data_IF_270125799154
#
_entry.id   IF_270125799154
#
_cell.length_a   1.000
_cell.length_b   1.000
_cell.length_c   1.000
_cell.angle_alpha   90.00
_cell.angle_beta   90.00
_cell.angle_gamma   90.00
#
_symmetry.space_group_name_H-M   'P 1'
#
loop_
_entity.id
_entity.type
_entity.pdbx_description
1 polymer ?
#
# COMPACT_ATOMS: atom_id res chain seq x y z
N UNK A 1 -21.04 -34.61 -38.05
CA UNK A 1 -20.64 -34.36 -36.40
C UNK A 1 -19.87 -33.18 -36.59
N UNK A 2 -20.07 -31.90 -36.45
CA UNK A 2 -19.54 -30.98 -36.11
C UNK A 2 -20.28 -30.12 -35.00
N UNK A 3 -19.71 -30.00 -34.22
CA UNK A 3 -20.79 -29.47 -32.87
C UNK A 3 -19.88 -27.65 -32.78
N UNK A 4 -20.39 -26.52 -33.53
CA UNK A 4 -20.39 -25.16 -33.56
C UNK A 4 -21.06 -24.85 -32.35
N UNK A 5 -20.33 -24.86 -31.04
CA UNK A 5 -21.15 -24.13 -30.18
C UNK A 5 -20.29 -21.96 -29.79
N UNK A 6 -21.73 -21.67 -30.30
CA UNK A 6 -22.20 -20.73 -29.95
C UNK A 6 -21.50 -19.71 -29.03
N UNK A 7 -20.74 -18.45 -28.85
CA UNK A 7 -20.72 -17.65 -27.61
C UNK A 7 -22.37 -16.96 -27.51
N UNK A 8 -22.34 -17.16 -25.99
CA UNK A 8 -23.86 -16.34 -25.69
C UNK A 8 -22.63 -14.72 -25.50
N UNK A 9 -23.17 -13.59 -26.06
CA UNK A 9 -22.71 -12.43 -25.83
C UNK A 9 -24.45 -11.73 -24.66
N UNK A 10 -23.84 -11.81 -23.78
CA UNK A 10 -25.00 -10.92 -22.62
C UNK A 10 -24.82 -9.68 -22.84
N UNK A 11 -25.48 -8.78 -24.04
CA UNK A 11 -25.44 -7.33 -23.43
C UNK A 11 -26.78 -6.83 -22.85
N UNK A 12 -26.25 -6.59 -21.40
CA UNK A 12 -27.08 -5.89 -20.14
C UNK A 12 -27.42 -4.77 -21.01
N UNK A 13 -28.46 -4.69 -21.41
CA UNK A 13 -29.31 -3.34 -21.79
C UNK A 13 -29.16 -2.35 -20.46
N UNK A 14 -28.82 -0.95 -20.77
CA UNK A 14 -29.25 -0.19 -19.47
C UNK A 14 -30.67 0.53 -19.48
N UNK A 15 -31.55 -0.23 -18.96
CA UNK A 15 -32.97 0.65 -19.38
C UNK A 15 -33.38 1.98 -18.17
N UNK A 16 -33.26 3.04 -18.78
CA UNK A 16 -33.43 4.30 -18.53
C UNK A 16 -34.73 4.12 -18.00
N UNK A 17 -36.06 3.77 -16.72
CA UNK A 17 -37.15 3.99 -16.10
C UNK A 17 -36.96 5.50 -15.80
N UNK A 18 -38.16 6.57 -16.84
CA UNK A 18 -38.54 7.84 -16.62
C UNK A 18 -39.79 7.44 -15.79
N UNK A 19 -39.96 7.77 -14.72
CA UNK A 19 -41.67 8.10 -13.78
C UNK A 19 -41.21 9.73 -13.59
N UNK A 20 -42.67 10.56 -13.50
CA UNK A 20 -42.83 11.84 -14.09
C UNK A 20 -43.40 11.86 -12.67
N UNK A 21 -42.67 12.52 -11.90
CA UNK A 21 -43.63 13.58 -10.61
C UNK A 21 -43.27 14.99 -10.67
N UNK A 22 -43.96 15.95 -10.47
CA UNK A 22 -43.26 17.38 -10.44
C UNK A 22 -42.54 17.70 -9.73
N UNK A 23 -41.22 18.21 -10.00
CA UNK A 23 -40.30 18.52 -8.55
C UNK A 23 -39.14 18.00 -8.49
N UNK A 24 -38.38 18.41 -9.14
CA UNK A 24 -36.89 18.15 -8.99
C UNK A 24 -35.96 17.17 -9.99
N UNK A 25 -34.96 18.24 -11.16
CA UNK A 25 -34.29 17.03 -11.70
C UNK A 25 -33.68 16.11 -10.87
N UNK A 26 -33.65 14.62 -11.76
CA UNK A 26 -32.85 13.83 -10.82
C UNK A 26 -31.93 13.12 -11.83
N UNK A 27 -30.65 12.60 -11.40
CA UNK A 27 -29.50 11.83 -12.25
C UNK A 27 -29.12 10.73 -11.21
N UNK A 28 -28.83 9.09 -11.87
CA UNK A 28 -27.78 8.12 -10.98
C UNK A 28 -26.20 8.45 -11.76
N UNK A 29 -25.36 8.11 -11.05
CA UNK A 29 -24.18 8.28 -11.48
C UNK A 29 -23.71 6.69 -10.36
N UNK A 30 -22.93 5.74 -11.12
CA UNK A 30 -22.39 4.79 -10.17
C UNK A 30 -23.09 4.83 -9.28
N UNK A 31 -24.38 4.41 -8.62
CA UNK A 31 -25.57 3.73 -8.01
C UNK A 31 -25.76 5.21 -7.50
N UNK A 32 -25.09 6.06 -7.23
CA UNK A 32 -25.85 7.53 -6.69
C UNK A 32 -26.55 8.24 -7.33
N UNK A 33 -27.72 8.43 -6.76
CA UNK A 33 -28.63 9.66 -7.37
C UNK A 33 -28.83 10.85 -6.76
N UNK A 34 -28.62 11.59 -7.52
CA UNK A 34 -28.69 13.12 -7.59
C UNK A 34 -30.40 14.13 -7.44
N UNK A 35 -30.28 14.56 -6.48
CA UNK A 35 -31.73 15.10 -7.20
C UNK A 35 -31.32 16.93 -6.85
N UNK A 36 -32.02 17.76 -7.67
CA UNK A 36 -31.61 18.96 -7.56
C UNK A 36 -32.41 20.05 -6.73
N UNK A 37 -31.86 20.64 -5.39
CA UNK A 37 -32.10 21.13 -4.35
C UNK A 37 -32.65 22.61 -4.38
N UNK A 38 -31.89 23.56 -5.53
CA UNK A 38 -31.95 24.74 -6.19
C UNK A 38 -31.13 25.16 -7.02
N UNK A 39 -31.71 26.45 -7.38
CA UNK A 39 -30.61 27.07 -8.64
C UNK A 39 -29.61 26.59 -9.31
N UNK A 40 -28.39 25.87 -8.09
CA UNK A 40 -27.18 25.74 -8.85
C UNK A 40 -26.69 24.65 -7.98
N UNK A 41 -27.43 24.02 -6.77
CA UNK A 41 -27.06 22.71 -6.21
C UNK A 41 -27.99 21.16 -6.12
N UNK A 42 -27.11 20.30 -6.45
CA UNK A 42 -28.27 19.09 -5.99
C UNK A 42 -27.71 17.99 -4.86
N UNK A 43 -28.08 17.30 -4.07
CA UNK A 43 -28.11 16.54 -2.72
C UNK A 43 -28.28 15.11 -3.12
N UNK A 44 -27.95 14.31 -2.93
CA UNK A 44 -27.97 13.01 -3.44
C UNK A 44 -29.13 12.28 -2.57
N UNK A 45 -29.97 11.52 -2.84
CA UNK A 45 -30.85 10.71 -2.72
C UNK A 45 -31.17 9.75 -3.27
N UNK A 46 -31.71 8.39 -2.89
CA UNK A 46 -31.42 6.61 -3.20
C UNK A 46 -32.58 6.03 -3.05
N UNK A 47 -32.64 5.05 -4.43
CA UNK A 47 -33.68 3.83 -4.12
C UNK A 47 -33.06 2.84 -5.07
N UNK A 48 -31.74 2.73 -4.87
CA UNK A 48 -30.72 1.22 -5.44
C UNK A 48 -29.72 0.74 -4.35
N UNK A 49 -29.86 -0.07 -3.99
CA UNK A 49 -28.28 -0.82 -2.94
C UNK A 49 -26.97 -0.33 -3.38
N UNK A 50 -26.33 1.09 -2.79
CA UNK A 50 -24.51 1.16 -3.36
C UNK A 50 -24.05 0.09 -2.73
N UNK A 51 -22.96 -0.42 -3.71
CA UNK A 51 -22.05 -1.50 -2.44
C UNK A 51 -20.59 -1.48 -3.20
N UNK A 52 -19.30 -1.53 -2.48
CA UNK A 52 -18.21 -1.31 -2.50
C UNK A 52 -17.62 0.10 -2.05
N UNK A 53 -16.99 0.19 -3.21
CA UNK A 53 -16.39 2.02 -2.87
C UNK A 53 -16.90 2.60 -3.81
N UNK A 54 -17.35 3.96 -3.09
CA UNK A 54 -18.48 4.97 -3.09
C UNK A 54 -17.91 6.64 -2.94
N UNK A 55 -17.59 7.14 -4.47
CA UNK A 55 -17.08 7.82 -4.81
C UNK A 55 -18.13 9.23 -4.72
N UNK A 56 -18.63 10.21 -4.15
CA UNK A 56 -19.49 11.07 -4.33
C UNK A 56 -18.94 12.35 -5.48
N UNK A 57 -19.73 12.45 -6.39
CA UNK A 57 -18.66 13.49 -7.22
C UNK A 57 -19.09 14.67 -6.80
N UNK A 58 -17.87 15.78 -6.98
CA UNK A 58 -17.97 17.01 -6.59
C UNK A 58 -19.04 17.73 -7.17
N UNK A 59 -19.19 17.72 -8.89
CA UNK A 59 -20.09 18.08 -9.80
C UNK A 59 -20.57 17.18 -10.28
N UNK A 60 -21.81 17.41 -11.01
CA UNK A 60 -22.94 16.66 -12.30
C UNK A 60 -23.69 17.36 -13.13
N UNK A 61 -23.70 17.14 -13.61
CA UNK A 61 -24.58 17.13 -15.28
C UNK A 61 -25.83 17.00 -15.51
N UNK A 62 -27.32 17.73 -15.05
CA UNK A 62 -28.26 17.39 -15.26
C UNK A 62 -28.81 18.49 -16.37
N UNK A 63 -29.59 18.18 -17.21
CA UNK A 63 -30.15 18.71 -18.45
C UNK A 63 -28.94 19.19 -19.30
N UNK A 64 -28.30 19.19 -19.07
CA UNK A 64 -26.95 20.14 -19.71
C UNK A 64 -26.63 21.43 -19.17
N UNK A 65 -27.06 21.31 -17.79
CA UNK A 65 -26.05 22.34 -16.92
C UNK A 65 -26.18 21.80 -15.72
N UNK A 66 -24.49 22.56 -15.18
CA UNK A 66 -23.35 21.85 -14.03
C UNK A 66 -24.47 22.07 -12.62
N UNK A 67 -23.95 21.30 -11.58
CA UNK A 67 -24.88 21.49 -10.18
C UNK A 67 -23.60 20.36 -9.58
N UNK A 68 -23.16 21.67 -8.39
CA UNK A 68 -21.89 21.54 -7.22
C UNK A 68 -22.93 20.07 -6.08
N UNK A 69 -22.71 19.19 -5.59
CA UNK A 69 -22.98 18.16 -4.46
C UNK A 69 -22.22 19.31 -3.34
N UNK A 70 -23.36 19.70 -2.62
CA UNK A 70 -23.20 20.40 -1.43
C UNK A 70 -24.13 19.56 -0.25
N UNK A 71 -24.37 18.32 -0.43
CA UNK A 71 -24.99 18.11 0.45
C UNK A 71 -25.17 16.59 0.32
N UNK A 72 -24.90 15.53 1.52
CA UNK A 72 -25.37 13.70 1.67
C UNK A 72 -26.90 14.43 2.71
N UNK A 73 -28.05 13.16 1.43
CA UNK A 73 -29.09 13.41 1.90
C UNK A 73 -29.23 12.69 3.40
N UNK A 74 -30.75 13.33 4.28
CA UNK A 74 -30.85 12.16 5.30
C UNK A 74 -31.29 11.08 5.42
N UNK A 75 -30.74 10.03 5.85
CA UNK A 75 -30.53 8.40 5.87
C UNK A 75 -30.49 7.90 4.50
N UNK A 76 -29.72 8.46 3.48
CA UNK A 76 -29.26 8.47 2.32
C UNK A 76 -28.58 6.74 1.90
N UNK A 77 -27.54 6.15 2.91
CA UNK A 77 -26.82 5.10 3.26
C UNK A 77 -27.12 4.05 4.31
N UNK A 78 -28.73 4.95 4.81
CA UNK A 78 -29.05 3.76 6.10
C UNK A 78 -28.77 2.82 5.82
N UNK A 79 -28.71 1.53 6.65
CA UNK A 79 -28.25 0.45 6.87
C UNK A 79 -27.77 -0.44 5.57
N UNK A 80 -27.14 0.28 4.86
CA UNK A 80 -26.43 -0.56 3.66
C UNK A 80 -24.67 -1.07 3.93
N UNK A 81 -25.73 -2.46 3.78
CA UNK A 81 -24.45 -3.71 4.57
C UNK A 81 -23.51 -4.06 3.79
N UNK A 82 -23.94 -3.01 2.57
CA UNK A 82 -22.52 -3.32 0.65
C UNK A 82 -21.52 -2.22 1.03
N UNK A 83 -22.12 -1.10 1.42
CA UNK A 83 -21.04 -0.39 1.42
C UNK A 83 -19.30 -0.52 2.17
N UNK A 84 -18.63 -0.64 1.53
CA UNK A 84 -17.13 -0.90 2.41
C UNK A 84 -16.46 0.62 2.47
N UNK A 85 -16.40 1.33 1.76
CA UNK A 85 -15.78 2.58 1.84
C UNK A 85 -16.67 3.84 0.79
N UNK A 86 -16.56 4.99 1.25
CA UNK A 86 -17.09 6.91 0.47
C UNK A 86 -16.08 7.77 1.22
N UNK A 87 -15.60 8.32 -0.38
CA UNK A 87 -15.08 9.30 -0.47
C UNK A 87 -16.07 10.69 -0.67
N UNK A 88 -16.11 11.56 0.23
CA UNK A 88 -16.87 12.60 -0.07
C UNK A 88 -15.99 13.94 0.08
N UNK A 89 -16.27 15.00 -1.28
CA UNK A 89 -15.78 15.83 -1.82
C UNK A 89 -15.54 16.96 -0.80
N UNK A 90 -14.62 17.76 -1.38
CA UNK A 90 -14.86 19.04 -0.73
C UNK A 90 -15.36 20.09 -0.90
N UNK A 91 -16.43 20.00 -1.90
CA UNK A 91 -17.82 20.88 -2.38
C UNK A 91 -19.03 20.47 -1.29
N UNK A 92 -18.74 19.06 -0.69
CA UNK A 92 -19.85 18.90 0.45
C UNK A 92 -19.85 19.53 1.72
N UNK A 93 -20.64 20.29 1.98
CA UNK A 93 -21.15 21.11 3.36
C UNK A 93 -21.67 20.42 4.41
N UNK A 94 -22.39 19.65 4.12
CA UNK A 94 -23.38 19.37 5.24
C UNK A 94 -23.29 17.49 5.30
N UNK A 95 -23.41 16.23 5.76
CA UNK A 95 -24.02 15.10 6.40
C UNK A 95 -25.04 15.22 7.06
N UNK A 96 -26.59 14.78 6.41
CA UNK A 96 -27.60 15.05 7.20
C UNK A 96 -27.65 13.98 8.41
N UNK A 97 -28.68 13.97 9.17
CA UNK A 97 -28.81 12.78 10.16
C UNK A 97 -29.04 11.57 9.42
N UNK A 98 -28.68 10.61 10.06
CA UNK A 98 -28.74 9.03 10.18
C UNK A 98 -28.03 9.04 8.43
N UNK A 99 -27.25 9.64 8.01
CA UNK A 99 -26.82 9.22 6.34
C UNK A 99 -26.24 8.21 5.81
N UNK A 100 -25.75 7.50 6.96
CA UNK A 100 -24.98 6.32 7.26
C UNK A 100 -25.38 5.09 8.55
N UNK A 101 -26.23 5.37 8.90
CA UNK A 101 -26.62 4.70 9.74
C UNK A 101 -27.00 3.44 10.03
N UNK A 102 -26.23 2.44 10.63
CA UNK A 102 -26.05 1.00 10.02
C UNK A 102 -25.48 0.66 9.19
N UNK A 103 -25.01 1.41 8.47
CA UNK A 103 -23.97 0.86 7.57
C UNK A 103 -23.09 0.13 7.86
N UNK A 104 -23.05 -1.59 8.74
CA UNK A 104 -22.22 -2.25 9.40
C UNK A 104 -20.67 -2.46 8.74
N UNK A 105 -20.77 -2.49 7.37
CA UNK A 105 -19.60 -2.97 6.41
C UNK A 105 -18.59 -1.74 5.99
N UNK A 106 -19.00 -0.67 6.45
CA UNK A 106 -18.92 0.58 6.01
C UNK A 106 -17.48 0.69 6.92
N UNK A 107 -16.27 0.15 6.47
CA UNK A 107 -14.91 0.48 6.99
C UNK A 107 -13.53 1.89 7.11
N UNK A 108 -14.14 2.52 5.32
CA UNK A 108 -13.48 3.46 5.26
C UNK A 108 -14.57 4.86 4.81
N UNK A 109 -14.14 5.86 5.70
CA UNK A 109 -15.05 7.27 5.15
C UNK A 109 -13.53 8.59 4.99
N UNK A 110 -13.78 8.80 3.94
CA UNK A 110 -12.55 10.10 3.35
C UNK A 110 -13.95 11.55 3.48
N UNK A 111 -13.74 12.42 4.60
CA UNK A 111 -13.85 13.61 4.45
C UNK A 111 -13.47 14.83 3.88
N UNK A 112 -13.99 16.19 3.77
CA UNK A 112 -13.00 17.37 3.51
C UNK A 112 -12.71 17.79 5.55
N UNK A 113 -11.83 17.71 5.56
CA UNK A 113 -11.33 18.41 6.47
C UNK A 113 -12.08 19.90 7.03
N UNK A 114 -12.36 20.52 6.72
CA UNK A 114 -13.06 21.29 6.75
C UNK A 114 -13.94 21.90 6.12
N UNK A 115 -15.31 22.50 6.56
CA UNK A 115 -16.40 22.74 6.16
C UNK A 115 -17.64 21.80 5.97
N UNK A 116 -17.41 20.68 6.11
CA UNK A 116 -18.55 19.38 6.38
C UNK A 116 -19.24 19.37 7.34
N UNK A 117 -20.07 19.73 7.69
CA UNK A 117 -20.95 19.18 9.20
C UNK A 117 -21.60 18.06 9.07
N UNK A 118 -21.02 16.86 10.09
CA UNK A 118 -21.91 15.73 10.19
C UNK A 118 -23.45 15.82 10.92
N UNK A 119 -24.08 15.55 10.93
CA UNK A 119 -25.67 15.97 11.59
C UNK A 119 -25.48 14.44 13.06
N UNK A 120 -26.30 14.60 13.55
CA UNK A 120 -26.82 13.51 14.71
C UNK A 120 -26.81 12.21 14.04
N UNK A 121 -26.40 11.51 14.68
CA UNK A 121 -26.44 9.93 14.38
C UNK A 121 -25.87 9.75 12.80
N UNK A 122 -25.21 10.55 12.02
CA UNK A 122 -24.95 10.41 10.24
C UNK A 122 -24.50 9.26 10.38
N UNK A 123 -23.34 8.75 11.46
CA UNK A 123 -22.87 7.13 11.62
C UNK A 123 -23.20 6.30 12.31
N UNK A 124 -24.25 6.88 13.62
CA UNK A 124 -24.59 5.58 14.16
C UNK A 124 -24.40 4.22 13.96
N UNK A 125 -24.12 3.20 14.21
CA UNK A 125 -24.69 1.67 14.23
C UNK A 125 -23.16 1.32 13.10
N UNK A 126 -22.75 2.22 12.70
CA UNK A 126 -21.73 1.50 11.62
C UNK A 126 -20.49 1.39 12.25
N UNK A 127 -20.40 -0.34 12.53
CA UNK A 127 -19.81 -1.03 13.66
C UNK A 127 -17.80 -1.58 12.52
N UNK A 128 -17.60 -1.07 11.80
CA UNK A 128 -16.95 -1.22 11.08
C UNK A 128 -15.66 0.08 11.01
N UNK A 129 -16.41 1.06 11.08
CA UNK A 129 -15.75 2.50 10.94
C UNK A 129 -14.84 2.52 12.38
N UNK A 130 -13.71 2.19 11.73
CA UNK A 130 -12.92 2.94 13.41
C UNK A 130 -12.22 4.69 14.06
N UNK A 131 -12.47 4.68 12.45
CA UNK A 131 -11.51 6.09 11.88
C UNK A 131 -11.94 6.83 10.79
N UNK A 132 -11.97 8.25 10.86
CA UNK A 132 -12.84 9.02 9.05
C UNK A 132 -11.02 9.72 8.83
N UNK A 133 -10.95 9.44 7.63
CA UNK A 133 -9.44 10.08 7.00
C UNK A 133 -10.16 11.98 6.50
N UNK A 134 -9.32 12.70 6.79
CA UNK A 134 -9.68 13.68 5.65
C UNK A 134 -8.93 14.23 4.41
N UNK A 135 -8.74 15.05 3.84
CA UNK A 135 -8.16 15.27 2.81
C UNK A 135 -6.32 16.02 3.21
N UNK A 136 -6.17 16.70 4.28
CA UNK A 136 -4.85 16.82 4.82
C UNK A 136 -3.95 14.91 5.50
N UNK A 137 -5.07 14.15 4.88
CA UNK A 137 -4.33 12.68 5.79
C UNK A 137 -4.19 12.62 6.88
N UNK A 138 -5.20 12.94 8.05
CA UNK A 138 -5.30 12.53 9.43
C UNK A 138 -6.55 11.74 9.75
N UNK A 139 -6.11 10.96 10.43
CA UNK A 139 -7.52 10.24 11.15
C UNK A 139 -7.85 10.22 12.04
N UNK A 140 -9.25 10.79 12.36
CA UNK A 140 -9.84 10.89 13.92
C UNK A 140 -10.81 9.83 13.95
N UNK A 141 -10.96 9.74 15.41
CA UNK A 141 -11.80 8.67 16.06
C UNK A 141 -13.07 9.45 15.50
N UNK A 142 -14.51 8.34 14.85
CA UNK A 142 -15.85 9.14 15.00
C UNK A 142 -16.29 9.74 15.85
N UNK A 143 -15.97 9.25 17.14
CA UNK A 143 -16.35 10.24 18.38
C UNK A 143 -15.44 11.73 18.25
N UNK A 144 -14.55 11.87 17.58
CA UNK A 144 -14.02 13.00 18.05
C UNK A 144 -14.95 13.95 16.49
N UNK A 145 -14.96 12.97 15.39
CA UNK A 145 -15.42 13.82 14.10
C UNK A 145 -16.62 14.52 14.69
N UNK A 146 -17.31 13.81 15.79
CA UNK A 146 -19.15 14.26 15.72
C UNK A 146 -18.86 14.94 17.30
N UNK A 147 -17.48 14.98 17.69
CA UNK A 147 -17.20 16.04 19.18
C UNK A 147 -16.52 17.72 18.77
N UNK A 148 -16.19 17.27 17.77
CA UNK A 148 -14.87 17.99 16.99
C UNK A 148 -15.04 19.54 16.49
N UNK A 149 -15.69 18.76 14.98
CA UNK A 149 -16.84 20.15 14.24
C UNK A 149 -17.21 20.86 15.31
N UNK A 150 -17.19 22.08 14.49
CA UNK A 150 -17.40 23.09 15.33
C UNK A 150 -19.21 22.75 15.98
N UNK A 151 -18.86 22.83 17.43
CA UNK A 151 -20.35 22.92 18.41
C UNK A 151 -20.42 23.94 18.53
N UNK A 152 -21.28 24.46 18.21
CA UNK A 152 -21.86 25.59 19.39
C UNK A 152 -22.34 24.88 20.39
N UNK A 153 -21.80 24.93 21.22
CA UNK A 153 -21.79 24.77 23.10
C UNK A 153 -23.01 24.17 23.42
N UNK A 154 -23.29 23.16 24.83
CA UNK A 154 -21.98 22.77 25.05
C UNK A 154 -22.78 21.23 25.95
N UNK A 155 -21.47 20.15 26.04
CA UNK A 155 -21.00 19.21 27.66
C UNK A 155 -22.49 18.24 28.00
N UNK A 156 -22.31 16.98 27.83
CA UNK A 156 -22.39 16.33 28.65
C UNK A 156 -22.13 15.21 29.78
N UNK A 157 -22.01 14.96 30.58
CA UNK A 157 -20.87 14.00 31.13
C UNK A 157 -21.35 12.48 31.18
N UNK A 158 -20.41 11.60 31.29
CA UNK A 158 -20.52 10.20 31.63
C UNK A 158 -20.37 10.25 32.84
N UNK A 159 -21.04 9.95 34.11
CA UNK A 159 -20.93 9.09 35.74
C UNK A 159 -21.23 7.90 35.11
N UNK A 160 -20.30 7.18 35.73
CA UNK A 160 -20.66 5.59 35.83
C UNK A 160 -21.01 4.17 35.33
N UNK A 161 -19.82 3.55 34.42
CA UNK A 161 -20.06 2.31 34.92
C UNK A 161 -18.59 1.97 34.42
N UNK A 162 -17.76 1.55 34.82
CA UNK A 162 -16.89 -0.48 34.83
C UNK A 162 -17.66 -1.08 35.01
N UNK A 163 -17.80 -2.30 33.73
CA UNK A 163 -17.63 -3.52 34.17
C UNK A 163 -17.00 -4.20 33.35
N UNK A 164 -15.71 -4.91 33.56
CA UNK A 164 -14.97 -5.64 32.95
C UNK A 164 -16.19 -7.01 32.63
N UNK A 165 -15.34 -7.95 31.32
CA UNK A 165 -14.75 -9.02 31.95
C UNK A 165 -13.56 -9.14 30.88
N UNK A 166 -12.50 -9.35 31.29
CA UNK A 166 -11.60 -10.08 31.13
C UNK A 166 -10.69 -11.39 31.79
N UNK A 167 -11.52 -12.45 31.81
CA UNK A 167 -11.14 -13.58 32.32
C UNK A 167 -9.56 -13.40 31.93
N UNK A 168 -9.13 -13.96 32.97
CA UNK A 168 -7.59 -13.82 33.17
C UNK A 168 -6.98 -15.65 33.16
N UNK A 169 -6.40 -16.00 31.64
CA UNK A 169 -6.27 -17.09 31.02
C UNK A 169 -5.38 -17.34 29.57
N UNK A 170 -4.78 -15.92 29.60
CA UNK A 170 -3.82 -16.29 28.05
C UNK A 170 -2.43 -15.41 28.78
N UNK A 171 -1.41 -15.69 28.06
CA UNK A 171 -0.49 -15.17 28.10
C UNK A 171 -0.23 -13.34 28.05
N UNK A 172 -0.61 -12.03 28.19
CA UNK A 172 -0.38 -11.02 27.96
C UNK A 172 0.86 -10.68 26.52
N UNK A 173 0.21 -10.24 25.58
CA UNK A 173 0.53 -10.06 24.55
C UNK A 173 2.08 -9.17 24.36
N UNK A 174 3.10 -9.37 24.00
CA UNK A 174 4.51 -8.71 24.75
C UNK A 174 3.74 -7.41 23.14
N UNK A 175 4.67 -6.41 23.32
CA UNK A 175 4.92 -5.17 22.44
C UNK A 175 4.95 -5.51 21.01
N UNK A 176 5.63 -6.67 20.88
CA UNK A 176 6.39 -8.04 19.92
C UNK A 176 5.51 -7.93 19.27
N UNK A 177 4.06 -8.65 19.18
CA UNK A 177 3.22 -9.23 18.95
C UNK A 177 2.09 -7.94 18.68
N UNK A 178 2.23 -7.15 18.55
CA UNK A 178 1.50 -5.56 18.27
C UNK A 178 2.09 -5.43 16.31
N UNK A 179 0.64 -5.66 15.77
CA UNK A 179 0.85 -5.27 14.33
C UNK A 179 0.49 -4.05 14.26
N UNK A 180 1.39 -3.40 14.53
CA UNK A 180 1.33 -1.73 13.52
C UNK A 180 0.73 -1.50 12.27
N UNK A 181 -0.03 0.03 12.47
CA UNK A 181 -0.28 0.71 11.15
C UNK A 181 0.96 1.09 10.70
N UNK A 182 1.34 0.79 9.28
CA UNK A 182 2.72 0.73 9.18
C UNK A 182 2.70 2.32 8.15
N UNK A 183 1.50 2.26 7.64
CA UNK A 183 0.99 3.78 6.75
C UNK A 183 0.72 4.63 6.58
N UNK A 184 -0.51 5.22 8.05
CA UNK A 184 -0.58 6.26 8.37
C UNK A 184 -0.27 7.25 9.56
N UNK A 185 1.22 6.14 10.38
CA UNK A 185 1.44 7.22 11.33
C UNK A 185 3.05 7.25 11.08
N UNK A 186 3.49 7.21 10.25
CA UNK A 186 4.97 7.09 9.56
C UNK A 186 5.78 8.21 10.73
N UNK A 187 6.83 7.34 11.70
CA UNK A 187 7.51 8.76 12.25
C UNK A 187 8.53 9.49 11.90
N UNK A 188 7.86 10.84 12.45
CA UNK A 188 8.86 12.14 11.65
C UNK A 188 10.08 12.19 12.64
N UNK A 189 11.12 12.35 12.38
CA UNK A 189 12.65 13.32 12.52
C UNK A 189 12.85 14.27 11.92
N UNK A 190 13.68 14.97 13.06
CA UNK A 190 14.11 16.36 12.87
C UNK A 190 15.45 16.17 11.70
N UNK A 191 16.20 15.51 12.39
CA UNK A 191 17.35 15.30 11.24
C UNK A 191 17.66 14.92 10.33
N UNK A 192 18.67 15.84 9.35
CA UNK A 192 18.50 15.70 7.62
C UNK A 192 19.79 14.97 7.40
N UNK A 193 19.34 13.88 6.40
CA UNK A 193 20.67 12.70 5.78
C UNK A 193 21.02 13.51 4.82
N UNK A 194 21.28 14.42 4.63
CA UNK A 194 21.92 15.44 3.12
C UNK A 194 22.45 14.21 2.29
N UNK A 195 23.63 13.42 2.87
CA UNK A 195 24.32 12.58 1.87
C UNK A 195 24.14 10.94 1.78
N UNK A 196 22.34 10.51 2.22
CA UNK A 196 22.25 9.95 1.96
C UNK A 196 20.80 9.66 0.55
N UNK A 197 21.08 8.66 -0.75
CA UNK A 197 20.47 8.82 -1.48
C UNK A 197 19.35 7.16 -1.70
N UNK A 198 18.36 7.58 -2.02
CA UNK A 198 17.38 6.30 -2.06
C UNK A 198 17.15 6.37 -3.49
N UNK A 199 16.88 4.80 -3.94
CA UNK A 199 16.43 4.56 -5.57
C UNK A 199 15.55 3.16 -4.82
N UNK A 200 14.25 3.51 -5.36
CA UNK A 200 13.19 2.73 -5.11
C UNK A 200 12.72 2.30 -6.27
N UNK A 201 12.27 1.20 -6.56
CA UNK A 201 11.25 0.22 -7.69
C UNK A 201 10.51 -0.71 -7.41
N UNK A 202 9.47 -0.29 -7.58
CA UNK A 202 8.34 -1.15 -7.16
C UNK A 202 7.59 -1.78 -8.49
N UNK A 203 7.68 -2.90 -8.77
CA UNK A 203 6.85 -3.45 -10.09
C UNK A 203 6.06 -4.43 -9.65
N UNK A 204 4.68 -3.91 -10.28
CA UNK A 204 3.44 -4.71 -9.91
C UNK A 204 2.47 -5.27 -11.18
N UNK A 205 2.83 -4.68 -12.25
CA UNK A 205 1.50 -4.27 -13.35
C UNK A 205 2.61 -5.12 -14.19
N UNK A 206 2.40 -6.08 -14.75
CA UNK A 206 3.36 -6.91 -15.66
C UNK A 206 2.33 -7.38 -16.17
N UNK A 207 1.51 -6.96 -17.29
CA UNK A 207 0.36 -6.96 -18.08
C UNK A 207 1.37 -7.06 -19.48
N UNK A 208 1.78 -6.29 -19.62
CA UNK A 208 3.11 -6.46 -20.90
C UNK A 208 3.85 -7.16 -20.67
N UNK A 209 4.68 -7.95 -19.80
CA UNK A 209 5.48 -9.16 -19.76
C UNK A 209 4.86 -10.30 -19.71
N UNK A 210 3.83 -10.61 -20.33
CA UNK A 210 2.59 -11.57 -19.77
C UNK A 210 3.05 -12.02 -18.89
N UNK A 211 3.35 -11.54 -17.58
CA UNK A 211 3.22 -11.86 -16.22
C UNK A 211 2.03 -11.87 -15.01
N UNK A 212 2.48 -12.64 -14.13
CA UNK A 212 1.42 -12.69 -12.76
C UNK A 212 1.89 -10.92 -12.49
N UNK A 213 1.15 -10.30 -12.31
CA UNK A 213 1.50 -8.89 -11.14
C UNK A 213 1.44 -9.68 -9.62
N UNK A 214 2.48 -8.57 -9.25
CA UNK A 214 3.02 -8.91 -8.14
C UNK A 214 2.07 -7.54 -6.44
N UNK A 215 1.05 -8.28 -5.88
CA UNK A 215 0.14 -7.65 -5.10
C UNK A 215 1.10 -6.47 -4.30
N UNK A 216 0.80 -5.23 -4.10
CA UNK A 216 1.44 -4.09 -3.27
C UNK A 216 2.57 -4.00 -3.58
N UNK A 217 3.06 -4.21 -5.11
CA UNK A 217 4.57 -3.83 -4.76
C UNK A 217 4.88 -2.09 -5.23
N UNK A 218 3.83 -1.46 -6.05
CA UNK A 218 3.95 -0.17 -5.98
C UNK A 218 3.49 0.50 -4.51
N UNK A 219 2.56 -0.13 -3.90
CA UNK A 219 2.20 0.19 -2.51
C UNK A 219 3.63 0.34 -1.38
N UNK A 220 4.25 -0.95 -1.54
CA UNK A 220 5.60 -0.61 -0.81
C UNK A 220 6.51 -0.43 -1.24
N UNK A 221 6.67 -0.09 -2.24
CA UNK A 221 7.81 1.47 -2.85
C UNK A 221 7.43 2.97 -2.28
N UNK A 222 6.18 2.91 -2.73
CA UNK A 222 5.40 4.29 -2.07
C UNK A 222 6.12 4.28 -0.82
N UNK A 223 5.11 3.93 0.50
CA UNK A 223 5.29 3.45 1.77
C UNK A 223 6.66 3.71 2.03
N UNK A 224 7.87 2.72 1.79
CA UNK A 224 9.44 2.79 1.86
C UNK A 224 9.70 3.94 1.31
N UNK A 225 9.52 4.71 0.56
CA UNK A 225 9.53 5.99 0.56
C UNK A 225 9.58 6.99 1.13
N UNK A 226 8.25 6.62 1.79
CA UNK A 226 7.87 7.60 3.06
C UNK A 226 8.08 7.11 4.18
N UNK A 227 9.13 6.65 4.34
CA UNK A 227 10.50 6.13 5.21
C UNK A 227 11.76 6.75 5.30
N UNK A 228 11.78 6.79 4.18
CA UNK A 228 13.38 7.04 3.57
C UNK A 228 13.20 8.67 4.03
N UNK A 229 12.21 9.12 3.92
CA UNK A 229 11.70 10.72 3.79
C UNK A 229 11.84 11.17 5.26
N UNK A 230 10.56 10.54 5.85
CA UNK A 230 9.80 11.03 7.17
C UNK A 230 10.65 10.27 8.04
N UNK A 231 11.03 8.61 8.30
CA UNK A 231 11.93 8.23 9.18
C UNK A 231 13.29 8.55 9.45
N UNK A 232 13.68 8.56 8.03
CA UNK A 232 15.04 8.82 7.99
C UNK A 232 16.26 9.57 7.46
N UNK A 233 14.87 10.61 7.47
CA UNK A 233 15.40 11.98 7.16
C UNK A 233 15.84 12.44 6.03
N UNK A 234 15.77 11.29 5.07
CA UNK A 234 16.75 11.80 3.22
C UNK A 234 15.42 12.82 2.77
N UNK A 235 16.17 13.72 2.14
CA UNK A 235 15.87 14.60 1.58
C UNK A 235 14.88 14.31 -0.02
N UNK A 236 13.80 15.05 0.01
CA UNK A 236 13.42 14.43 -0.90
C UNK A 236 13.42 14.67 -2.50
N UNK A 237 14.48 15.44 -2.64
CA UNK A 237 15.37 15.47 -3.90
C UNK A 237 15.86 14.57 -4.10
N UNK A 238 16.72 13.62 -2.82
CA UNK A 238 17.36 12.84 -2.87
C UNK A 238 16.83 11.26 -2.80
N UNK A 239 15.80 11.38 -3.04
CA UNK A 239 14.61 10.06 -3.25
C UNK A 239 13.77 10.23 -4.54
N UNK A 240 14.76 8.67 -5.47
CA UNK A 240 14.39 8.60 -6.86
C UNK A 240 13.18 7.34 -6.55
N UNK A 241 11.76 7.56 -6.73
CA UNK A 241 10.94 6.29 -6.34
C UNK A 241 10.12 6.11 -7.81
N UNK A 242 10.40 4.77 -8.69
CA UNK A 242 9.48 4.47 -9.85
C UNK A 242 8.80 3.44 -9.85
N UNK A 243 7.53 3.36 -10.06
CA UNK A 243 7.03 2.02 -10.44
C UNK A 243 7.02 1.39 -11.87
N UNK A 244 6.93 -0.19 -11.66
CA UNK A 244 6.61 -0.57 -13.51
C UNK A 244 7.09 0.26 -14.62
N UNK A 245 8.67 -0.23 -13.58
CA UNK A 245 10.18 0.15 -14.78
C UNK A 245 10.18 -1.07 -15.64
N UNK A 246 10.15 -0.78 -16.81
CA UNK A 246 10.40 -1.75 -18.08
C UNK A 246 12.50 -2.06 -17.84
N UNK A 247 12.58 -2.64 -18.74
CA UNK A 247 14.60 -2.91 -18.63
C UNK A 247 15.32 -2.21 -19.27
N UNK A 248 14.74 -1.28 -20.09
CA UNK A 248 15.53 -0.04 -20.68
C UNK A 248 15.36 1.63 -19.38
N UNK A 249 14.50 1.37 -18.87
CA UNK A 249 13.95 2.34 -17.61
C UNK A 249 14.54 2.00 -15.99
N UNK A 250 14.70 0.70 -16.03
CA UNK A 250 15.39 0.23 -14.90
C UNK A 250 17.00 0.23 -14.70
N UNK A 251 17.50 -0.08 -16.02
CA UNK A 251 18.78 0.55 -16.90
C UNK A 251 18.87 1.74 -16.25
N UNK A 252 18.30 2.86 -17.35
CA UNK A 252 18.44 4.15 -16.71
C UNK A 252 18.52 4.78 -15.60
N UNK A 253 17.45 3.95 -14.44
CA UNK A 253 17.64 3.94 -13.17
C UNK A 253 18.82 4.11 -12.22
N UNK A 254 19.86 2.83 -12.77
CA UNK A 254 20.99 2.42 -12.20
C UNK A 254 22.10 3.24 -12.98
N UNK A 255 22.37 4.04 -14.02
CA UNK A 255 23.08 5.01 -14.54
C UNK A 255 22.88 6.01 -13.55
N UNK A 256 21.80 6.62 -13.17
CA UNK A 256 21.44 7.89 -12.27
C UNK A 256 22.40 7.30 -10.94
N UNK A 257 21.60 5.96 -10.53
CA UNK A 257 22.63 5.91 -9.42
C UNK A 257 23.68 6.08 -9.17
N UNK A 258 24.42 5.68 -10.67
CA UNK A 258 26.01 5.82 -10.18
C UNK A 258 26.60 6.90 -11.08
N UNK A 259 25.61 7.77 -11.03
CA UNK A 259 26.19 9.23 -12.16
C UNK A 259 25.87 10.21 -10.18
N UNK A 260 25.13 9.80 -9.50
CA UNK A 260 24.53 10.03 -8.25
C UNK A 260 25.72 10.06 -7.17
N UNK A 261 26.01 8.64 -7.43
CA UNK A 261 27.55 8.56 -6.15
C UNK A 261 28.58 9.06 -6.90
N UNK A 262 29.18 9.32 -8.07
CA UNK A 262 30.11 10.03 -8.44
C UNK A 262 30.35 11.63 -8.56
N UNK A 263 29.34 12.04 -8.52
CA UNK A 263 28.91 13.66 -8.62
C UNK A 263 29.31 13.89 -7.10
N UNK A 264 28.81 13.21 -6.03
CA UNK A 264 28.69 13.58 -5.03
C UNK A 264 30.23 12.87 -4.35
N UNK A 265 31.20 13.93 -4.30
CA UNK A 265 32.51 14.14 -3.79
C UNK A 265 32.99 14.34 -2.11
N UNK A 266 31.80 13.53 -1.31
CA UNK A 266 32.04 13.23 -0.07
C UNK A 266 31.96 11.79 0.01
N UNK A 267 33.20 11.43 0.71
CA UNK A 267 33.24 9.53 1.63
C UNK A 267 32.26 9.19 2.12
N UNK A 268 31.18 10.65 2.49
CA UNK A 268 30.30 9.87 3.85
C UNK A 268 29.12 9.37 2.82
N UNK A 269 28.72 9.91 1.76
CA UNK A 269 27.52 9.36 0.76
C UNK A 269 27.21 7.81 1.42
N UNK A 270 25.79 7.65 1.44
CA UNK A 270 25.09 6.61 1.22
C UNK A 270 24.24 6.13 0.23
N UNK A 271 23.94 4.90 -0.33
CA UNK A 271 22.98 4.41 -0.87
C UNK A 271 22.27 3.53 -0.33
N UNK A 272 20.89 3.83 -0.44
CA UNK A 272 19.81 2.86 -0.38
C UNK A 272 19.10 2.36 -1.90
N UNK A 273 18.98 0.92 -1.76
CA UNK A 273 18.30 0.07 -3.25
C UNK A 273 17.15 -0.27 -2.92
N UNK A 274 16.14 -0.25 -3.18
CA UNK A 274 14.94 -1.31 -2.80
C UNK A 274 14.33 -1.41 -3.94
N UNK A 275 13.96 -2.62 -4.20
CA UNK A 275 13.31 -3.26 -5.19
C UNK A 275 12.07 -4.43 -4.37
N UNK A 276 10.94 -4.12 -5.02
CA UNK A 276 9.62 -5.01 -4.59
C UNK A 276 9.17 -5.59 -6.50
N UNK A 277 9.02 -6.81 -6.49
CA UNK A 277 8.83 -7.40 -7.88
C UNK A 277 8.62 -8.31 -7.98
N UNK A 278 8.89 -9.19 -8.79
CA UNK A 278 9.18 -10.77 -9.68
C UNK A 278 10.90 -10.67 -9.36
N UNK A 279 11.43 -11.66 -9.20
CA UNK A 279 12.72 -12.06 -9.35
C UNK A 279 12.63 -13.75 -10.06
N UNK A 280 13.41 -14.13 -10.72
CA UNK A 280 13.73 -15.46 -11.94
C UNK A 280 15.35 -15.94 -11.60
N UNK A 281 15.44 -17.28 -11.25
CA UNK A 281 16.36 -17.97 -11.66
C UNK A 281 16.51 -17.93 -13.09
N UNK A 282 18.08 -18.25 -13.55
CA UNK A 282 17.77 -18.99 -14.99
C UNK A 282 17.67 -20.61 -14.94
N UNK A 283 17.55 -20.64 -15.72
CA UNK A 283 16.88 -22.29 -15.34
C UNK A 283 18.28 -23.36 -15.32
N UNK A 284 19.39 -22.78 -16.63
CA UNK A 284 20.30 -23.46 -16.61
C UNK A 284 21.49 -23.53 -15.61
N UNK A 285 21.93 -21.98 -15.63
CA UNK A 285 22.98 -21.61 -14.38
C UNK A 285 22.82 -21.35 -12.99
N UNK A 286 20.93 -21.11 -12.93
CA UNK A 286 20.72 -20.93 -11.93
C UNK A 286 20.77 -19.33 -11.21
N UNK A 287 21.56 -18.43 -11.91
CA UNK A 287 21.59 -17.14 -11.80
C UNK A 287 20.36 -16.59 -11.63
N UNK A 288 20.20 -15.31 -10.71
CA UNK A 288 19.38 -14.99 -10.26
C UNK A 288 19.12 -13.31 -10.92
N UNK A 289 17.77 -13.02 -11.33
CA UNK A 289 17.36 -12.39 -12.33
C UNK A 289 16.29 -10.76 -11.72
N UNK A 290 16.49 -10.26 -11.77
CA UNK A 290 14.58 -9.02 -11.12
C UNK A 290 14.39 -8.64 -12.29
N UNK A 291 13.17 -9.38 -12.57
CA UNK A 291 11.99 -8.87 -14.03
C UNK A 291 11.31 -7.54 -14.11
N UNK A 292 11.90 -7.32 -15.03
CA UNK A 292 11.25 -5.97 -15.44
C UNK A 292 9.49 -5.98 -15.87
N UNK A 293 8.75 -4.98 -16.28
CA UNK A 293 7.59 -5.29 -16.22
C UNK A 293 7.09 -5.82 -17.88
N UNK A 294 8.06 -5.35 -18.57
CA UNK A 294 8.03 -5.70 -19.82
C UNK A 294 8.61 -6.80 -20.75
N UNK A 295 8.98 -7.36 -19.30
CA UNK A 295 9.79 -9.06 -19.23
C UNK A 295 9.56 -10.02 -19.55
N UNK A 296 9.35 -10.75 -20.33
CA UNK A 296 9.08 -12.44 -20.61
C UNK A 296 9.67 -13.31 -19.13
N UNK A 297 9.39 -13.83 -18.41
CA UNK A 297 9.92 -14.36 -17.08
C UNK A 297 11.02 -15.70 -17.55
N UNK A 298 10.29 -16.15 -18.97
CA UNK A 298 11.11 -17.33 -19.28
C UNK A 298 12.38 -16.58 -20.26
N UNK A 299 12.37 -16.12 -20.27
CA UNK A 299 13.32 -15.84 -21.27
C UNK A 299 14.55 -14.72 -19.89
N UNK A 300 15.46 -14.90 -19.48
CA UNK A 300 16.57 -13.91 -18.66
C UNK A 300 17.40 -12.96 -19.34
N UNK A 301 17.67 -13.08 -20.63
CA UNK A 301 17.76 -12.24 -21.36
C UNK A 301 17.12 -10.74 -21.60
N UNK A 302 15.47 -10.70 -20.84
CA UNK A 302 14.84 -9.47 -20.96
C UNK A 302 14.48 -8.85 -19.57
N UNK A 303 15.81 -9.88 -18.88
CA UNK A 303 16.18 -9.46 -16.75
C UNK A 303 16.77 -8.67 -16.68
N UNK A 304 16.71 -8.23 -15.44
CA UNK A 304 18.31 -7.72 -14.79
C UNK A 304 18.84 -8.69 -14.05
N UNK A 305 20.20 -8.83 -14.31
CA UNK A 305 20.72 -9.97 -13.95
C UNK A 305 21.36 -9.31 -12.11
N UNK A 306 20.96 -9.90 -11.27
CA UNK A 306 21.48 -9.42 -9.71
C UNK A 306 22.46 -9.59 -9.77
N UNK A 307 23.83 -10.57 -10.24
CA UNK A 307 25.29 -10.54 -10.29
C UNK A 307 25.59 -9.08 -10.38
N UNK A 308 25.26 -8.79 -12.01
CA UNK A 308 25.61 -7.14 -12.51
C UNK A 308 25.15 -5.73 -11.38
N UNK A 309 23.85 -6.17 -10.57
CA UNK A 309 23.46 -5.27 -10.04
C UNK A 309 24.06 -4.81 -8.86
N UNK A 310 24.68 -6.17 -8.46
CA UNK A 310 25.70 -6.29 -7.18
C UNK A 310 27.14 -5.72 -7.23
N UNK A 311 27.54 -6.04 -8.57
CA UNK A 311 28.86 -5.59 -8.90
C UNK A 311 28.74 -4.10 -9.20
N UNK A 312 27.61 -3.57 -9.70
CA UNK A 312 27.59 -2.07 -10.23
C UNK A 312 27.47 -1.46 -9.03
N UNK A 313 26.64 -1.98 -7.72
CA UNK A 313 26.47 -1.49 -6.68
C UNK A 313 27.85 -1.70 -5.75
N UNK A 314 28.56 -2.41 -5.95
CA UNK A 314 30.01 -2.93 -4.63
C UNK A 314 30.95 -2.13 -5.21
N UNK A 315 31.38 -1.77 -6.41
CA UNK A 315 32.41 -0.52 -7.37
C UNK A 315 31.77 0.84 -6.72
N UNK A 316 30.94 1.30 -6.24
CA UNK A 316 30.31 2.96 -5.75
C UNK A 316 31.60 3.15 -5.73
N UNK A 317 32.21 4.41 -5.40
CA UNK A 317 32.60 5.33 -4.44
C UNK A 317 32.00 5.96 -3.41
N UNK A 318 31.63 4.98 -2.72
CA UNK A 318 30.30 5.45 -1.39
C UNK A 318 30.68 4.73 -0.21
N UNK A 319 30.59 5.41 1.13
CA UNK A 319 30.58 5.00 2.31
C UNK A 319 29.96 3.77 2.36
N UNK A 320 28.78 3.97 2.40
CA UNK A 320 27.76 2.46 2.30
C UNK A 320 27.00 2.52 1.24
N UNK A 321 26.25 1.10 0.82
CA UNK A 321 25.08 0.33 0.55
C UNK A 321 24.65 -0.37 0.95
N UNK A 322 23.21 0.09 1.28
CA UNK A 322 22.12 -1.08 2.01
C UNK A 322 21.39 -1.20 0.69
N UNK A 323 20.98 -2.51 0.82
CA UNK A 323 19.92 -3.11 -0.69
C UNK A 323 18.60 -3.84 -0.16
N UNK A 324 18.11 -3.81 -0.56
CA UNK A 324 16.34 -4.22 -0.13
C UNK A 324 15.52 -5.03 -0.76
N UNK A 325 15.34 -6.19 -1.44
CA UNK A 325 15.08 -7.14 -2.29
C UNK A 325 13.69 -7.56 -1.47
N UNK A 326 12.19 -7.57 -1.96
CA UNK A 326 11.38 -7.97 -1.72
C UNK A 326 11.10 -8.66 -3.09
N UNK A 327 11.29 -9.39 -3.25
CA UNK A 327 11.58 -10.69 -4.72
C UNK A 327 11.37 -12.24 -4.44
N UNK A 328 10.32 -13.17 -4.97
CA UNK A 328 10.92 -14.70 -4.49
C UNK A 328 12.15 -14.41 -5.82
N UNK A 329 13.36 -15.60 -5.59
CA UNK A 329 14.31 -15.74 -6.85
C UNK A 329 14.44 -17.15 -7.42
N UNK A 330 13.28 -18.38 -6.81
CA UNK A 330 13.30 -19.54 -7.05
C UNK A 330 12.55 -19.88 -8.22
N UNK A 331 11.56 -18.53 -8.82
CA UNK A 331 10.93 -18.95 -9.77
C UNK A 331 9.59 -19.30 -9.68
N UNK A 332 9.45 -20.23 -8.22
CA UNK A 332 7.92 -20.33 -7.26
C UNK A 332 7.38 -18.89 -7.47
N UNK A 333 6.04 -19.12 -7.37
CA UNK A 333 4.84 -18.72 -7.74
C UNK A 333 4.17 -17.98 -6.61
N UNK A 334 3.64 -16.96 -7.14
CA UNK A 334 3.30 -15.87 -5.94
C UNK A 334 1.90 -15.98 -6.39
N UNK A 335 1.26 -16.84 -5.53
CA UNK A 335 -0.18 -17.10 -5.52
C UNK A 335 -0.73 -17.86 -6.77
N UNK A 336 -2.06 -17.82 -7.72
CA UNK A 336 -2.50 -18.64 -9.20
C UNK A 336 -1.82 -18.51 -10.10
N UNK A 337 -1.30 -17.18 -11.23
CA UNK A 337 -0.97 -17.14 -11.91
C UNK A 337 0.81 -17.20 -12.54
N UNK A 338 0.93 -18.15 -13.39
CA UNK A 338 2.07 -18.96 -13.99
C UNK A 338 2.82 -17.97 -14.41
N UNK A 339 3.83 -17.95 -14.04
CA UNK A 339 5.67 -17.39 -14.39
C UNK A 339 6.13 -18.29 -15.07
N UNK A 340 6.62 -19.44 -14.19
CA UNK A 340 7.53 -20.20 -14.57
C UNK A 340 7.00 -22.11 -14.34
N UNK A 341 6.00 -22.24 -13.24
CA UNK A 341 5.46 -23.24 -12.57
C UNK A 341 5.05 -24.35 -13.62
N UNK A 342 5.10 -23.85 -14.54
CA UNK A 342 4.32 -24.62 -16.07
C UNK A 342 4.97 -26.73 -15.88
N UNK A 343 6.29 -26.47 -14.96
CA UNK A 343 7.05 -27.70 -14.61
C UNK A 343 7.23 -28.57 -12.91
N UNK A 344 6.45 -27.40 -12.63
CA UNK A 344 5.82 -28.03 -10.85
C UNK A 344 7.18 -27.92 -9.74
N UNK A 345 8.26 -27.27 -10.53
CA UNK A 345 9.54 -27.45 -9.48
C UNK A 345 9.81 -25.64 -9.59
N UNK A 346 10.23 -25.80 -7.93
CA UNK A 346 11.02 -24.46 -7.82
C UNK A 346 12.37 -24.71 -7.91
N UNK A 347 13.03 -23.83 -8.29
CA UNK A 347 14.63 -23.64 -8.25
C UNK A 347 15.57 -22.79 -7.08
N UNK A 348 16.03 -23.57 -6.61
CA UNK A 348 17.17 -23.31 -5.94
C UNK A 348 17.84 -22.04 -6.49
N UNK A 349 18.02 -20.85 -6.35
CA UNK A 349 18.51 -19.79 -7.32
C UNK A 349 20.46 -20.14 -6.49
N UNK A 350 21.18 -19.96 -7.50
CA UNK A 350 22.88 -19.63 -7.23
C UNK A 350 22.70 -18.56 -5.81
N UNK A 351 23.43 -18.38 -5.26
CA UNK A 351 23.72 -17.70 -4.22
C UNK A 351 24.65 -17.07 -4.43
N UNK A 352 24.32 -15.40 -4.92
CA UNK A 352 24.76 -14.28 -5.53
C UNK A 352 25.80 -13.31 -4.01
N UNK A 353 26.75 -13.07 -4.04
CA UNK A 353 27.85 -12.90 -2.67
C UNK A 353 27.62 -11.36 -2.95
N UNK A 354 27.45 -10.67 -2.16
CA UNK A 354 27.84 -8.87 -2.12
C UNK A 354 28.85 -8.89 -2.54
N UNK A 355 29.30 -8.05 -3.85
CA UNK A 355 30.27 -7.35 -4.09
C UNK A 355 30.94 -6.00 -3.23
N UNK A 356 32.20 -5.60 -3.71
CA UNK A 356 33.14 -4.42 -2.84
C UNK A 356 33.11 -5.03 -1.42
N UNK A 357 33.46 -3.58 -0.31
CA UNK A 357 33.54 -3.70 0.65
C UNK A 357 32.86 -2.88 2.13
N UNK A 358 31.61 -2.80 1.60
CA UNK A 358 30.66 -1.55 2.25
C UNK A 358 29.17 -2.15 1.85
N UNK A 359 28.93 -3.17 1.23
CA UNK A 359 27.19 -3.14 0.70
C UNK A 359 26.90 -4.50 2.30
N UNK A 360 25.38 -3.85 2.68
CA UNK A 360 24.70 -5.06 3.28
C UNK A 360 23.24 -5.05 2.62
N UNK A 361 22.98 -6.44 1.98
CA UNK A 361 21.91 -7.03 1.49
C UNK A 361 20.59 -7.48 2.43
N UNK A 362 19.53 -7.26 2.20
CA UNK A 362 18.26 -7.93 2.43
C UNK A 362 17.52 -8.51 1.69
N UNK A 363 17.33 -9.38 1.69
CA UNK A 363 16.35 -10.43 1.00
C UNK A 363 15.08 -10.94 1.09
N UNK A 364 14.06 -11.12 0.75
CA UNK A 364 13.31 -11.25 1.32
C UNK A 364 12.89 -12.75 1.57
N UNK A 365 13.45 -14.08 0.67
CA UNK A 365 13.55 -15.19 0.67
C UNK A 365 14.82 -15.95 0.93
N UNK A 366 14.99 -16.86 1.26
CA UNK A 366 16.39 -17.88 1.04
C UNK A 366 15.94 -19.14 0.04
N UNK A 367 16.97 -19.42 -0.57
CA UNK A 367 16.90 -21.03 -0.99
C UNK A 367 15.39 -20.47 -2.13
N UNK A 368 14.53 -21.62 -2.09
CA UNK A 368 13.76 -21.83 -3.20
C UNK A 368 12.29 -21.41 -2.45
N UNK A 369 12.56 -20.62 -1.65
CA UNK A 369 11.05 -20.17 -0.64
C UNK A 369 10.24 -19.27 -1.36
N UNK A 370 9.28 -18.79 -1.29
CA UNK A 370 8.51 -17.90 -1.75
C UNK A 370 7.88 -16.40 -0.85
N UNK A 371 8.53 -15.12 -1.24
CA UNK A 371 8.12 -13.77 -0.51
C UNK A 371 6.52 -13.94 -0.98
N UNK A 372 6.03 -13.43 0.15
CA UNK A 372 4.25 -13.82 -0.60
C UNK A 372 3.50 -12.50 0.40
N UNK A 373 2.52 -12.19 -0.23
CA UNK A 373 1.82 -10.82 0.12
C UNK A 373 1.43 -10.70 1.30
N UNK A 374 1.10 -9.77 1.95
CA UNK A 374 0.25 -10.03 3.32
C UNK A 374 -0.74 -9.18 3.30
N UNK A 375 -2.04 -8.94 2.63
CA UNK A 375 -3.08 -9.17 2.23
C UNK A 375 -4.14 -7.80 3.25
N UNK A 376 -4.15 -8.49 4.33
CA UNK A 376 -4.74 -7.88 4.93
C UNK A 376 -3.73 -6.63 5.51
N UNK A 377 -2.88 -6.46 5.00
CA UNK A 377 -1.78 -5.41 5.43
C UNK A 377 -1.31 -4.42 4.28
N UNK A 378 -1.90 -4.87 3.09
CA UNK A 378 -1.51 -4.08 1.67
C UNK A 378 -0.31 -4.08 1.33
N UNK A 379 0.48 -5.21 2.05
CA UNK A 379 2.17 -5.20 1.63
C UNK A 379 2.94 -6.36 0.96
N UNK A 380 3.97 -6.68 0.71
CA UNK A 380 4.84 -7.67 0.40
C UNK A 380 4.81 -7.95 2.52
N UNK A 381 5.11 -9.27 2.41
CA UNK A 381 5.41 -9.49 4.08
C UNK A 381 7.02 -9.06 4.58
N UNK A 382 7.87 -9.37 4.05
CA UNK A 382 9.24 -8.74 4.43
C UNK A 382 9.16 -7.51 4.64
N UNK A 383 8.61 -6.61 3.01
CA UNK A 383 8.18 -4.87 3.49
C UNK A 383 7.50 -4.21 4.53
N UNK A 384 6.42 -5.28 4.88
CA UNK A 384 5.26 -5.13 6.33
C UNK A 384 6.53 -4.81 7.59
N UNK A 385 7.09 -5.83 8.01
CA UNK A 385 8.22 -6.04 9.25
C UNK A 385 9.41 -5.60 9.07
N UNK A 386 9.90 -5.02 7.43
CA UNK A 386 10.74 -4.18 7.52
C UNK A 386 10.48 -2.57 8.00
N UNK A 387 9.21 -1.98 7.53
CA UNK A 387 8.83 -0.86 7.68
C UNK A 387 8.33 -0.51 9.20
N UNK A 388 7.88 -2.33 9.55
CA UNK A 388 7.15 -1.99 11.05
C UNK A 388 8.46 -1.87 12.27
N UNK A 389 9.63 -2.20 12.07
CA UNK A 389 10.76 -2.30 13.07
C UNK A 389 11.21 -0.53 12.69
N UNK A 390 11.15 -0.19 11.75
CA UNK A 390 11.18 1.15 11.66
C UNK A 390 10.26 2.23 12.22
N UNK A 391 9.13 1.84 11.98
CA UNK A 391 8.47 2.33 12.90
C UNK A 391 8.23 2.39 14.12
N UNK A 392 8.81 1.27 14.73
CA UNK A 392 8.62 1.20 16.58
C UNK A 392 9.90 2.00 17.08
N UNK A 393 11.05 1.60 16.54
CA UNK A 393 12.18 2.57 16.67
C UNK A 393 12.10 3.62 16.29
N UNK A 394 11.30 4.21 15.07
CA UNK A 394 11.55 5.47 14.86
C UNK A 394 13.00 5.97 14.30
N UNK A 395 13.17 4.69 13.32
CA UNK A 395 14.53 4.10 12.23
C UNK A 395 15.63 4.09 13.24
N UNK A 396 15.47 4.33 14.31
CA UNK A 396 17.04 4.10 15.62
C UNK A 396 17.47 2.57 15.71
N UNK A 397 16.75 1.48 14.62
CA UNK A 397 17.36 0.17 15.01
C UNK A 397 18.67 0.61 14.55
N UNK A 398 19.67 -0.70 14.76
CA UNK A 398 20.75 -1.25 13.93
C UNK A 398 20.10 -2.33 12.72
N UNK A 399 21.31 -2.44 12.19
CA UNK A 399 21.00 -3.50 10.98
C UNK A 399 20.80 -4.45 11.27
N UNK A 400 21.48 -5.09 12.51
CA UNK A 400 21.64 -6.59 12.94
C UNK A 400 20.31 -6.20 14.06
N UNK A 401 19.70 -5.99 14.52
CA UNK A 401 18.33 -5.60 15.13
C UNK A 401 17.25 -5.62 14.04
N UNK A 402 17.72 -5.08 12.91
CA UNK A 402 16.63 -5.22 12.03
C UNK A 402 16.38 -6.40 11.09
N UNK A 403 17.44 -7.25 11.02
CA UNK A 403 17.46 -8.14 10.37
C UNK A 403 17.02 -9.25 11.53
N UNK A 404 17.07 -9.47 12.63
CA UNK A 404 16.47 -10.41 13.70
C UNK A 404 15.23 -10.49 13.36
N UNK A 405 14.80 -8.90 13.70
CA UNK A 405 13.25 -8.93 13.71
C UNK A 405 12.68 -9.16 12.84
N UNK A 406 12.92 -8.56 10.66
CA UNK A 406 12.57 -9.11 10.15
C UNK A 406 12.79 -10.60 9.66
N UNK A 407 13.80 -11.58 9.57
CA UNK A 407 13.48 -12.79 9.49
C UNK A 407 12.76 -13.86 10.41
N UNK A 408 12.72 -13.25 12.27
CA UNK A 408 11.89 -14.07 13.08
C UNK A 408 10.16 -13.63 12.20
N UNK A 409 9.69 -12.70 12.28
CA UNK A 409 8.48 -11.82 12.30
C UNK A 409 8.16 -12.38 10.77
N UNK A 410 8.32 -12.59 10.05
CA UNK A 410 8.22 -12.93 8.64
C UNK A 410 8.28 -14.56 8.59
N UNK A 411 9.44 -15.41 9.17
CA UNK A 411 9.19 -16.45 9.41
C UNK A 411 8.01 -16.96 10.32
N UNK A 412 7.73 -16.75 11.58
CA UNK A 412 6.20 -16.69 11.95
C UNK A 412 5.01 -16.65 11.62
N UNK A 413 4.94 -15.76 10.68
CA UNK A 413 4.00 -15.23 9.78
C UNK A 413 3.35 -15.76 8.71
N UNK A 414 4.29 -15.97 7.80
CA UNK A 414 4.55 -16.85 6.50
C UNK A 414 3.57 -18.08 6.94
N UNK A 415 4.60 -18.68 7.90
CA UNK A 415 3.49 -20.33 8.63
C UNK A 415 2.17 -20.07 9.12
N UNK A 416 1.84 -19.03 9.90
CA UNK A 416 0.68 -18.81 10.53
C UNK A 416 -0.64 -18.79 9.24
N UNK A 417 -0.08 -17.63 8.10
CA UNK A 417 -1.19 -17.13 7.41
C UNK A 417 -1.29 -17.69 5.94
N UNK A 418 -0.17 -18.39 5.61
CA UNK A 418 0.08 -19.28 4.72
C UNK A 418 0.80 -20.85 4.69
N UNK A 419 0.99 -20.99 5.66
CA UNK A 419 1.36 -22.84 5.91
C UNK A 419 2.50 -22.89 5.18
N UNK A 420 3.14 -21.88 4.50
CA UNK A 420 4.77 -22.05 3.96
C UNK A 420 5.47 -21.33 4.89
N UNK A 421 6.90 -21.75 4.56
CA UNK A 421 8.30 -21.09 5.25
C UNK A 421 8.47 -19.76 4.12
N UNK A 422 8.73 -18.19 4.73
CA UNK A 422 9.56 -17.56 4.36
C UNK A 422 10.23 -17.26 4.97
N UNK A 423 11.70 -16.95 4.65
CA UNK A 423 12.79 -16.79 5.81
C UNK A 423 13.83 -15.75 5.17
N UNK A 424 13.39 -14.61 5.73
CA UNK A 424 14.57 -13.27 5.07
C UNK A 424 16.01 -13.50 5.28
N UNK A 425 16.53 -13.05 4.04
CA UNK A 425 17.83 -13.38 4.89
C UNK A 425 19.23 -11.87 4.83
N UNK A 426 19.94 -11.84 5.44
CA UNK A 426 20.51 -10.80 5.67
C UNK A 426 22.57 -11.10 5.20
N UNK A 427 22.92 -10.39 4.14
CA UNK A 427 24.14 -10.91 4.09
C UNK A 427 25.38 -9.32 3.74
N UNK A 428 26.89 -9.59 3.89
CA UNK A 428 27.19 -8.48 3.56
C UNK A 428 28.39 -8.51 2.97
N UNK A 429 29.14 -7.77 2.57
CA UNK A 429 30.30 -7.84 1.87
C UNK A 429 31.50 -6.95 2.58
N UNK A 430 31.15 -6.50 3.68
CA UNK A 430 31.79 -5.75 4.79
C UNK A 430 32.57 -6.52 6.32
N UNK A 431 34.13 -6.42 6.27
CA UNK A 431 34.91 -7.13 7.52
C UNK A 431 34.47 -6.10 8.37
N UNK A 432 33.66 -6.66 9.00
CA UNK A 432 33.79 -6.43 10.81
C UNK A 432 32.03 -6.10 11.49
N UNK A 433 31.87 -4.80 12.33
CA UNK A 433 30.08 -4.64 12.93
C UNK A 433 29.64 -4.06 11.94
N UNK A 434 29.33 -4.54 10.97
CA UNK A 434 28.34 -4.00 10.16
C UNK A 434 26.72 -3.98 10.55
N UNK A 435 26.90 -5.30 11.32
CA UNK A 435 25.57 -5.31 12.35
C UNK A 435 25.31 -3.92 13.38
N UNK A 436 25.76 -2.94 13.70
CA UNK A 436 26.00 -1.83 14.51
C UNK A 436 25.61 -0.77 14.08
N UNK A 437 25.79 -0.86 12.25
CA UNK A 437 25.42 0.23 11.70
C UNK A 437 23.78 0.63 11.58
N UNK A 438 23.64 1.87 11.75
CA UNK A 438 21.88 2.64 11.17
C UNK A 438 21.72 2.86 10.05
N UNK A 439 20.17 3.15 9.54
CA UNK A 439 19.98 3.81 8.08
C UNK A 439 19.78 4.80 8.72
N UNK A 440 19.48 5.12 10.04
CA UNK A 440 18.99 6.65 10.04
C UNK A 440 20.81 7.88 10.67
#
# INVERSE_FOLDING_TARGET
MIMIRRRIIILISFFLFFIFAKGEDRMTVNGVQYSTTSKSTVTAYMTVKAIGEIEIKESIVIKGKEYITTEIGKAYFNKNEYLQAVVIPNSVKKIKKGAFAGCTNLANVHIPKEGCLAEDEAFKGCTSITFISTDDSQLYPVDYILASMPKVIPYYKIKDKVASPWKSGGTTPTLDDVEWDVDNDIPVTKKQNLNTFAFIIGNEDYSLGGSANVDFATNDAFVFKQYCHKTLGIPEENIKCYTNQTLGLMRRTIRLLKQTANINYKKDCRIIFYYSGHGIPNEATKDAYLVPVDADGRYTEDCYSLNELYKELGTLPVKKVYVFLDACFSGAQRGDGMLMAARGMALVPKKENPQGSNMVIFSATTGDETAYPYKDKRHGMFTYYLLNMLYRTKGACNIGELGAYVEKRVKEKSIAINSKQQTPTVSSSMQGEWKNLTLK
#
